data_IF_615035297592
#
_entry.id   IF_615035297592
#
_cell.length_a   1.000
_cell.length_b   1.000
_cell.length_c   1.000
_cell.angle_alpha   90.00
_cell.angle_beta   90.00
_cell.angle_gamma   90.00
#
_symmetry.space_group_name_H-M   'P 1'
#
loop_
_entity.id
_entity.type
_entity.pdbx_description
1 polymer ?
#
# COMPACT_ATOMS: atom_id res chain seq x y z
N UNK A 1 57.18 35.21 25.48
CA UNK A 1 56.41 35.84 24.93
C UNK A 1 56.09 35.26 23.67
N UNK A 2 54.42 34.84 23.73
CA UNK A 2 54.38 33.86 22.98
C UNK A 2 53.03 34.99 21.89
N UNK A 3 53.25 34.91 20.80
CA UNK A 3 52.74 36.21 19.73
C UNK A 3 50.70 35.95 19.46
N UNK A 4 49.60 36.25 19.59
CA UNK A 4 48.58 36.58 19.75
C UNK A 4 47.92 36.13 18.38
N UNK A 5 47.47 35.10 17.81
CA UNK A 5 47.18 34.59 16.44
C UNK A 5 45.90 35.08 16.08
N UNK A 6 46.05 36.10 15.13
CA UNK A 6 44.38 36.52 14.89
C UNK A 6 43.43 35.43 14.26
N UNK A 7 42.97 35.33 15.54
CA UNK A 7 41.29 34.56 15.31
C UNK A 7 40.65 34.75 14.21
N UNK A 8 40.67 35.84 13.84
CA UNK A 8 39.38 36.41 12.63
C UNK A 8 39.72 36.39 11.34
N UNK A 9 40.92 36.15 10.93
CA UNK A 9 41.27 35.74 9.55
C UNK A 9 40.76 34.18 9.47
N UNK A 10 41.19 33.19 10.08
CA UNK A 10 40.72 31.90 9.66
C UNK A 10 39.04 31.86 9.35
N UNK A 11 38.59 32.35 10.37
CA UNK A 11 36.63 32.69 9.76
C UNK A 11 36.51 32.58 8.59
N UNK A 12 37.32 33.95 7.80
CA UNK A 12 37.01 34.16 6.39
C UNK A 12 37.24 33.31 5.40
N UNK A 13 38.35 32.38 5.65
CA UNK A 13 39.21 31.43 5.20
C UNK A 13 38.43 30.30 4.96
N UNK A 14 37.24 29.71 6.21
CA UNK A 14 36.29 28.56 6.09
C UNK A 14 35.55 28.83 4.86
N UNK A 15 34.85 30.32 5.39
CA UNK A 15 33.73 30.61 4.53
C UNK A 15 33.79 30.47 3.06
N UNK A 16 35.18 31.06 2.23
CA UNK A 16 35.15 30.84 0.45
C UNK A 16 35.50 29.34 0.74
N UNK A 17 36.42 28.30 1.26
CA UNK A 17 36.33 27.35 1.01
C UNK A 17 35.25 26.24 1.02
N UNK A 18 33.56 26.88 2.25
CA UNK A 18 32.50 26.09 2.09
C UNK A 18 31.54 26.63 0.66
N UNK A 19 32.28 27.46 0.08
CA UNK A 19 31.15 28.16 -0.92
C UNK A 19 31.48 27.02 -2.26
N UNK A 20 32.83 27.26 -2.09
CA UNK A 20 33.54 26.47 -3.63
C UNK A 20 33.13 25.23 -3.43
N UNK A 21 33.21 24.44 -2.20
CA UNK A 21 32.71 22.81 -2.45
C UNK A 21 31.61 22.39 -2.83
N UNK A 22 30.33 23.55 -3.16
CA UNK A 22 28.74 23.22 -3.63
C UNK A 22 28.54 23.18 -4.60
N UNK A 23 29.50 24.15 -5.49
CA UNK A 23 28.98 23.75 -7.30
C UNK A 23 29.44 23.01 -8.08
N UNK A 24 29.64 21.45 -7.33
CA UNK A 24 29.64 20.27 -8.40
C UNK A 24 29.17 19.32 -8.31
N UNK A 25 28.04 19.08 -8.11
CA UNK A 25 26.90 18.04 -8.69
C UNK A 25 25.90 18.22 -9.32
N UNK A 26 25.93 18.55 -10.33
CA UNK A 26 24.91 17.99 -11.39
C UNK A 26 25.56 18.10 -13.19
N UNK A 27 26.47 16.62 -13.27
CA UNK A 27 25.79 15.99 -14.18
C UNK A 27 25.91 14.57 -14.71
N UNK A 28 24.47 13.53 -14.47
CA UNK A 28 24.86 12.23 -15.15
C UNK A 28 23.26 11.68 -14.88
N UNK A 29 22.73 11.97 -15.96
CA UNK A 29 22.22 10.57 -16.33
C UNK A 29 20.55 10.90 -17.26
N UNK A 30 21.09 11.43 -17.84
CA UNK A 30 20.04 11.90 -18.86
C UNK A 30 19.90 10.11 -19.99
N UNK A 31 19.29 9.17 -19.56
CA UNK A 31 19.12 7.90 -20.35
C UNK A 31 17.61 7.93 -20.42
N UNK A 32 16.88 8.40 -21.61
CA UNK A 32 15.42 8.10 -22.22
C UNK A 32 15.14 6.34 -22.14
N UNK A 33 14.78 6.08 -20.96
CA UNK A 33 14.39 4.74 -20.78
C UNK A 33 13.09 4.33 -21.28
N UNK A 34 12.99 4.18 -22.83
CA UNK A 34 11.85 3.53 -23.44
C UNK A 34 10.97 3.22 -22.17
N UNK A 35 10.32 3.13 -21.47
CA UNK A 35 9.03 2.42 -20.88
C UNK A 35 8.44 1.55 -21.80
N UNK A 36 8.94 0.02 -22.06
CA UNK A 36 8.47 -0.75 -22.68
C UNK A 36 7.40 -0.78 -22.03
N UNK A 37 6.37 -0.43 -22.07
CA UNK A 37 4.94 -1.00 -20.69
C UNK A 37 4.73 -2.58 -21.58
N UNK A 38 4.78 -3.31 -20.42
CA UNK A 38 4.77 -4.65 -20.50
C UNK A 38 3.32 -5.17 -20.63
N UNK A 39 2.96 -5.40 -22.09
CA UNK A 39 1.64 -5.92 -22.83
C UNK A 39 1.44 -7.01 -21.57
N UNK A 40 0.24 -6.67 -20.55
CA UNK A 40 0.08 -7.63 -19.91
C UNK A 40 -0.89 -8.20 -20.13
N UNK A 41 -0.80 -9.24 -21.46
CA UNK A 41 -1.74 -10.46 -21.71
C UNK A 41 -2.41 -10.37 -20.21
N UNK A 42 -3.59 -10.34 -20.04
CA UNK A 42 -4.32 -10.91 -19.05
C UNK A 42 -4.94 -11.69 -19.27
N UNK A 43 -4.11 -13.08 -19.17
CA UNK A 43 -4.26 -14.09 -18.39
C UNK A 43 -5.00 -14.17 -17.62
N UNK A 44 -6.05 -14.67 -17.58
CA UNK A 44 -7.16 -14.85 -16.93
C UNK A 44 -6.27 -15.88 -15.56
N UNK A 45 -5.87 -15.54 -14.20
CA UNK A 45 -4.86 -16.15 -13.49
C UNK A 45 -6.04 -17.07 -12.50
N UNK A 46 -6.08 -18.00 -12.96
CA UNK A 46 -6.51 -18.90 -11.48
C UNK A 46 -6.61 -18.55 -10.40
N UNK A 47 -7.09 -18.46 -9.71
CA UNK A 47 -6.89 -18.16 -8.17
C UNK A 47 -6.18 -18.79 -7.51
N UNK A 48 -4.72 -18.55 -7.46
CA UNK A 48 -4.19 -19.64 -6.68
C UNK A 48 -4.38 -19.89 -4.86
N UNK A 49 -4.76 -21.06 -5.12
CA UNK A 49 -5.59 -21.53 -3.68
C UNK A 49 -4.78 -20.79 -2.51
N UNK A 50 -5.22 -20.10 -1.90
CA UNK A 50 -4.53 -19.63 -0.73
C UNK A 50 -4.01 -21.03 -0.14
N UNK A 51 -2.20 -20.82 0.30
CA UNK A 51 -1.86 -21.79 1.15
C UNK A 51 -1.86 -21.53 2.46
N UNK A 52 -1.94 -20.80 3.29
CA UNK A 52 -1.94 -20.79 4.73
C UNK A 52 -3.04 -21.28 5.15
N UNK A 53 -3.29 -22.14 6.22
CA UNK A 53 -4.74 -22.32 6.94
C UNK A 53 -5.20 -21.61 8.06
N UNK A 54 -4.61 -21.95 9.32
CA UNK A 54 -4.71 -21.80 10.48
C UNK A 54 -3.38 -20.79 10.72
N UNK A 55 -4.10 -19.65 11.75
CA UNK A 55 -3.08 -18.66 12.35
C UNK A 55 -2.81 -17.10 12.42
N UNK A 56 -1.47 -16.75 13.36
CA UNK A 56 -1.68 -15.28 12.78
C UNK A 56 -0.55 -15.15 11.81
N UNK A 57 -0.88 -14.11 11.33
CA UNK A 57 0.36 -13.46 9.80
C UNK A 57 0.34 -11.65 9.73
N UNK A 58 1.10 -11.57 10.14
CA UNK A 58 1.44 -9.98 10.24
C UNK A 58 1.56 -9.34 8.47
N UNK A 59 1.13 -8.59 8.43
CA UNK A 59 0.23 -7.90 7.53
C UNK A 59 1.46 -7.27 6.56
N UNK A 60 2.11 -6.76 5.93
CA UNK A 60 3.26 -5.93 5.17
C UNK A 60 2.23 -4.82 4.47
N UNK A 61 1.51 -5.45 3.25
CA UNK A 61 0.87 -5.13 2.55
C UNK A 61 -0.74 -5.37 2.30
N UNK A 62 -1.84 -4.43 1.77
CA UNK A 62 -3.19 -4.87 1.38
C UNK A 62 -3.60 -4.32 0.05
N UNK A 63 -4.20 -4.47 -1.00
CA UNK A 63 -4.73 -4.18 -1.85
C UNK A 63 -5.85 -4.50 -2.30
N UNK A 64 -6.82 -3.89 -2.68
CA UNK A 64 -8.18 -4.21 -3.06
C UNK A 64 -8.52 -3.79 -4.34
N UNK A 65 -8.86 -5.24 -5.37
CA UNK A 65 -9.53 -4.27 -6.59
C UNK A 65 -10.68 -4.70 -6.76
N UNK A 66 -11.64 -3.56 -7.73
CA UNK A 66 -12.55 -2.89 -7.83
C UNK A 66 -12.82 -3.81 -9.37
N UNK A 67 -12.49 -4.56 -9.65
CA UNK A 67 -12.65 -5.45 -10.99
C UNK A 67 -13.47 -6.53 -10.42
N UNK A 68 -13.12 -7.40 -9.32
CA UNK A 68 -13.68 -8.66 -8.83
C UNK A 68 -14.02 -8.27 -7.47
N UNK A 69 -13.88 -7.33 -6.46
CA UNK A 69 -13.51 -7.22 -5.04
C UNK A 69 -12.65 -7.67 -4.26
N UNK A 70 -11.52 -8.32 -5.08
CA UNK A 70 -10.39 -8.94 -4.46
C UNK A 70 -9.63 -8.39 -3.59
N UNK A 71 -9.86 -8.83 -2.15
CA UNK A 71 -8.04 -8.54 -1.32
C UNK A 71 -7.24 -9.17 -1.64
N UNK A 72 -6.10 -9.13 -2.02
CA UNK A 72 -4.85 -9.08 -2.25
C UNK A 72 -3.85 -8.74 -0.47
N UNK A 73 -3.68 -9.79 0.02
CA UNK A 73 -2.89 -9.08 1.46
C UNK A 73 -1.25 -10.11 1.02
N UNK A 74 -0.18 -9.07 1.08
CA UNK A 74 1.56 -9.87 1.32
C UNK A 74 1.51 -9.90 3.19
N UNK A 75 1.58 -11.28 3.22
CA UNK A 75 1.71 -11.99 4.76
C UNK A 75 3.13 -12.65 4.72
N UNK A 76 3.41 -11.66 6.11
CA UNK A 76 5.03 -12.33 6.65
C UNK A 76 4.67 -13.86 7.52
N UNK A 77 6.15 -14.22 7.66
CA UNK A 77 6.31 -15.63 8.69
C UNK A 77 5.09 -16.58 7.90
N UNK A 78 5.11 -16.74 6.46
CA UNK A 78 4.48 -17.68 6.18
C UNK A 78 5.45 -18.82 6.14
N UNK A 79 5.29 -20.22 5.91
CA UNK A 79 6.10 -20.95 5.82
C UNK A 79 6.76 -21.44 4.83
N UNK A 80 7.73 -21.77 5.08
CA UNK A 80 9.13 -21.87 3.81
C UNK A 80 8.02 -22.57 2.75
N UNK A 81 8.34 -22.51 1.61
CA UNK A 81 8.17 -22.81 0.40
C UNK A 81 6.46 -22.85 0.05
N UNK A 82 5.82 -21.91 0.93
CA UNK A 82 4.36 -20.95 0.55
C UNK A 82 4.50 -19.65 0.36
N UNK A 83 3.80 -19.34 -0.90
CA UNK A 83 3.40 -18.19 -0.80
C UNK A 83 3.11 -16.93 0.12
N UNK A 84 3.53 -16.33 0.10
CA UNK A 84 3.36 -14.92 1.04
C UNK A 84 2.20 -14.12 0.53
N UNK A 85 1.90 -14.31 -0.51
CA UNK A 85 -0.04 -13.68 -1.33
C UNK A 85 -1.23 -14.56 -0.54
N UNK A 86 -2.39 -13.92 0.05
CA UNK A 86 -3.30 -14.39 0.59
C UNK A 86 -4.12 -13.12 -0.75
N UNK A 87 -4.88 -14.29 -0.78
CA UNK A 87 -6.25 -13.81 -2.08
C UNK A 87 -7.72 -13.88 -1.39
N UNK A 88 -8.67 -13.07 -1.41
CA UNK A 88 -9.75 -12.83 -1.13
C UNK A 88 -10.77 -12.14 -1.29
N UNK A 89 -12.02 -12.63 -1.80
CA UNK A 89 -13.31 -11.84 -1.65
C UNK A 89 -14.22 -11.60 -0.46
N UNK A 90 -13.86 -12.59 0.65
CA UNK A 90 -14.33 -12.48 2.10
C UNK A 90 -13.85 -12.00 3.22
N UNK A 91 -13.14 -11.06 2.87
CA UNK A 91 -12.58 -10.49 4.07
C UNK A 91 -12.97 -9.48 5.40
N UNK A 92 -13.23 -10.29 6.44
CA UNK A 92 -13.56 -9.32 7.71
C UNK A 92 -12.47 -8.35 8.12
N UNK A 93 -12.84 -7.37 8.84
CA UNK A 93 -11.72 -6.17 9.52
C UNK A 93 -11.79 -5.72 10.75
N UNK A 94 -11.43 -6.02 11.49
CA UNK A 94 -11.45 -5.01 12.66
C UNK A 94 -9.88 -3.86 13.42
N UNK A 95 -10.87 -3.23 14.24
CA UNK A 95 -9.30 -2.45 14.59
C UNK A 95 -8.52 -3.13 15.71
N UNK A 96 -7.39 -2.77 15.81
CA UNK A 96 -6.44 -3.61 16.78
C UNK A 96 -6.89 -2.13 18.15
N UNK A 97 -7.34 -3.19 19.19
CA UNK A 97 -7.60 -2.59 20.68
C UNK A 97 -6.07 -1.85 21.04
N UNK A 98 -5.99 -1.14 21.72
CA UNK A 98 -5.46 0.27 22.85
C UNK A 98 -4.16 -1.25 22.88
N UNK A 99 -5.08 -1.70 23.62
CA UNK A 99 -3.93 -3.17 24.61
C UNK A 99 -3.05 -3.57 23.87
N UNK A 100 -3.55 -3.84 22.71
CA UNK A 100 -2.67 -4.90 21.70
C UNK A 100 -1.72 -3.81 20.99
N UNK A 101 -2.21 -2.81 20.74
CA UNK A 101 -0.96 -2.07 20.27
C UNK A 101 -0.14 -1.58 21.18
N UNK A 102 -0.29 -1.27 22.52
CA UNK A 102 0.93 -1.15 23.48
C UNK A 102 1.69 -2.50 23.31
N UNK A 103 0.75 -3.53 23.63
CA UNK A 103 1.53 -4.92 23.02
C UNK A 103 2.44 -4.84 22.20
N UNK A 104 2.28 -3.75 21.07
CA UNK A 104 3.14 -4.14 19.68
C UNK A 104 2.54 -4.86 18.91
N UNK A 105 1.52 -5.13 18.65
CA UNK A 105 0.83 -5.95 17.84
C UNK A 105 0.79 -4.85 16.39
N UNK A 106 1.33 -5.44 15.55
CA UNK A 106 1.36 -5.13 13.96
C UNK A 106 -0.07 -5.61 12.84
N UNK A 107 -0.30 -4.89 12.01
CA UNK A 107 -1.67 -5.26 11.13
C UNK A 107 -1.39 -6.54 11.09
N UNK A 108 -3.02 -7.63 10.95
CA UNK A 108 -2.29 -9.50 11.61
C UNK A 108 -3.74 -9.95 10.90
N UNK A 109 -3.28 -10.68 9.70
CA UNK A 109 -4.63 -11.69 9.36
C UNK A 109 -4.46 -12.81 10.07
N UNK A 110 -5.40 -13.14 11.01
CA UNK A 110 -5.55 -14.31 12.24
C UNK A 110 -6.46 -14.70 10.92
N UNK A 111 -6.31 -16.18 10.69
CA UNK A 111 -7.36 -17.27 9.84
C UNK A 111 -7.97 -17.74 11.29
N UNK A 112 -8.84 -18.41 11.61
CA UNK A 112 -9.96 -19.17 12.31
C UNK A 112 -10.87 -19.86 12.29
N UNK A 113 -10.74 -21.06 12.02
CA UNK A 113 -11.78 -22.08 11.27
C UNK A 113 -12.04 -21.70 9.79
N UNK A 114 -10.72 -21.60 8.89
CA UNK A 114 -11.37 -20.92 7.68
C UNK A 114 -11.67 -19.64 7.26
N UNK A 115 -12.35 -18.68 8.59
CA UNK A 115 -12.05 -17.32 8.34
C UNK A 115 -11.40 -16.39 8.51
N UNK A 116 -11.15 -15.64 7.51
CA UNK A 116 -9.55 -14.62 7.48
C UNK A 116 -10.43 -13.46 8.31
N UNK A 117 -9.80 -13.16 8.90
CA UNK A 117 -9.86 -11.55 9.56
C UNK A 117 -8.71 -10.78 9.49
N UNK A 118 -8.66 -9.40 8.98
CA UNK A 118 -7.97 -8.58 9.27
C UNK A 118 -8.23 -7.74 10.11
N UNK A 119 -6.55 -7.85 11.36
CA UNK A 119 -6.72 -6.87 12.62
C UNK A 119 -5.87 -5.81 11.82
N UNK A 120 -6.22 -4.45 12.04
CA UNK A 120 -5.62 -3.34 11.65
C UNK A 120 -5.08 -2.66 12.35
N UNK A 121 -3.70 -1.72 11.92
CA UNK A 121 -3.74 -0.77 13.08
C UNK A 121 -4.28 0.93 12.47
N UNK A 122 -3.69 1.73 13.38
CA UNK A 122 -5.03 2.66 13.09
C UNK A 122 -4.13 3.47 11.74
N UNK A 123 -2.63 3.33 11.46
CA UNK A 123 -1.88 3.68 10.70
C UNK A 123 -1.81 2.95 9.21
N UNK A 124 -2.34 1.90 9.15
CA UNK A 124 -2.45 0.43 8.47
C UNK A 124 -3.50 1.62 6.87
N UNK A 125 -2.78 1.34 6.06
CA UNK A 125 -3.88 2.22 5.00
C UNK A 125 -3.86 0.95 3.70
N UNK A 126 -4.75 0.18 2.87
CA UNK A 126 -4.90 -0.69 1.62
C UNK A 126 -5.16 -0.14 0.50
N UNK A 127 -4.49 0.04 -0.28
CA UNK A 127 -4.39 -0.01 -1.61
C UNK A 127 -5.45 -0.17 -2.59
N UNK A 128 -6.11 1.03 -3.01
CA UNK A 128 -7.19 0.66 -4.13
C UNK A 128 -6.97 0.72 -5.42
N UNK A 129 -7.16 -0.43 -6.11
CA UNK A 129 -6.91 -0.27 -7.41
C UNK A 129 -8.15 -0.63 -8.31
N UNK A 130 -8.35 1.14 -8.82
CA UNK A 130 -9.36 0.97 -10.14
C UNK A 130 -9.23 0.97 -11.48
N UNK A 131 -9.79 0.00 -11.75
CA UNK A 131 -9.35 -0.21 -13.48
C UNK A 131 -10.41 0.40 -14.20
N UNK A 132 -10.58 1.27 -15.02
CA UNK A 132 -11.16 2.07 -16.27
C UNK A 132 -11.25 0.86 -16.98
N UNK A 133 -12.78 0.86 -17.44
CA UNK A 133 -13.46 0.15 -18.32
C UNK A 133 -13.64 1.05 -19.25
N UNK A 134 -13.73 0.78 -20.50
CA UNK A 134 -14.05 1.13 -21.83
C UNK A 134 -14.61 -0.34 -23.23
N UNK A 135 -16.05 0.53 -23.53
CA UNK A 135 -16.33 -0.27 -24.75
C UNK A 135 -15.30 -0.33 -25.78
N UNK A 136 -14.51 -1.36 -26.32
CA UNK A 136 -13.85 -1.61 -27.78
C UNK A 136 -14.76 -1.99 -28.74
N UNK A 137 -14.74 -2.13 -29.78
CA UNK A 137 -15.09 -2.80 -30.90
C UNK A 137 -14.13 -4.10 -31.13
N UNK A 138 -14.21 -5.26 -30.95
CA UNK A 138 -13.24 -6.55 -30.72
C UNK A 138 -12.49 -6.33 -32.46
N UNK A 139 -11.28 -6.28 -33.12
CA UNK A 139 -11.37 -6.45 -34.34
C UNK A 139 -11.47 -7.74 -35.05
N UNK A 140 -11.03 -8.58 -34.17
CA UNK A 140 -11.13 -9.98 -34.92
C UNK A 140 -12.88 -10.62 -35.01
N UNK A 141 -13.73 -10.13 -34.19
CA UNK A 141 -14.70 -10.57 -34.37
C UNK A 141 -16.29 -9.33 -34.59
N UNK A 142 -15.48 -8.17 -34.50
CA UNK A 142 -16.51 -6.39 -34.57
C UNK A 142 -17.80 -6.57 -33.83
N UNK A 143 -17.56 -7.02 -32.68
CA UNK A 143 -18.33 -7.17 -31.97
C UNK A 143 -17.89 -6.51 -30.17
N UNK A 144 -18.90 -5.46 -29.45
CA UNK A 144 -18.49 -4.73 -28.58
C UNK A 144 -17.57 -5.41 -27.65
N UNK A 145 -16.95 -4.92 -27.07
CA UNK A 145 -16.33 -6.17 -25.72
C UNK A 145 -16.10 -4.89 -24.84
N UNK A 146 -16.29 -5.19 -23.56
CA UNK A 146 -15.58 -4.34 -21.82
C UNK A 146 -14.09 -4.64 -21.79
N UNK A 147 -13.55 -3.68 -22.33
CA UNK A 147 -11.92 -3.86 -21.52
C UNK A 147 -11.04 -2.86 -21.01
N UNK A 148 -10.47 -3.32 -19.70
CA UNK A 148 -9.63 -2.77 -19.08
C UNK A 148 -8.52 -1.89 -20.09
N UNK A 149 -8.66 -0.42 -20.11
CA UNK A 149 -7.87 0.67 -20.51
C UNK A 149 -6.74 1.15 -20.06
N UNK A 150 -7.15 1.43 -18.92
CA UNK A 150 -5.94 1.79 -17.72
C UNK A 150 -6.57 1.20 -16.13
N UNK A 151 -5.20 1.33 -15.63
CA UNK A 151 -5.01 1.02 -14.28
C UNK A 151 -4.67 2.34 -13.29
N UNK A 152 -5.40 2.49 -12.36
CA UNK A 152 -5.58 3.76 -11.47
C UNK A 152 -4.96 3.49 -9.55
N UNK A 153 -4.32 3.72 -8.93
CA UNK A 153 -4.12 3.69 -7.81
C UNK A 153 -4.24 4.52 -6.89
N UNK A 154 -5.27 4.37 -5.65
CA UNK A 154 -5.24 4.96 -4.77
C UNK A 154 -5.00 4.87 -2.94
N UNK A 155 -4.83 4.91 -1.94
CA UNK A 155 -5.13 4.39 -1.10
C UNK A 155 -6.29 4.62 -0.13
N UNK A 156 -6.85 3.82 0.75
CA UNK A 156 -8.11 3.76 1.47
C UNK A 156 -7.49 3.36 3.27
N UNK A 157 -8.41 4.29 3.93
CA UNK A 157 -8.08 3.94 5.21
C UNK A 157 -9.67 3.44 6.22
N UNK A 158 -9.56 1.92 6.31
CA UNK A 158 -10.90 1.76 7.04
C UNK A 158 -10.99 2.57 8.55
N UNK A 159 -12.00 2.16 8.52
CA UNK A 159 -12.36 3.02 9.85
C UNK A 159 -12.25 3.99 10.24
N UNK A 160 -11.58 5.41 9.36
CA UNK A 160 -11.11 6.50 9.22
C UNK A 160 -12.30 7.81 9.85
N UNK A 161 -13.83 7.22 9.24
CA UNK A 161 -14.82 8.04 9.49
C UNK A 161 -15.18 8.25 11.02
N UNK A 162 -14.70 6.91 11.45
CA UNK A 162 -15.41 6.38 13.16
C UNK A 162 -14.22 6.86 14.19
N UNK A 163 -13.23 7.51 13.97
CA UNK A 163 -12.33 8.11 14.72
C UNK A 163 -12.42 9.84 14.41
N UNK A 164 -13.07 10.69 14.18
CA UNK A 164 -13.83 11.60 13.76
C UNK A 164 -15.21 11.60 14.38
N UNK A 165 -15.85 10.93 14.93
CA UNK A 165 -16.94 11.22 15.55
C UNK A 165 -17.08 10.57 16.96
N UNK A 166 -17.08 11.00 18.17
CA UNK A 166 -17.19 9.97 19.54
C UNK A 166 -18.16 9.37 19.45
N UNK A 167 -18.20 8.54 18.87
CA UNK A 167 -19.13 7.61 19.38
C UNK A 167 -18.86 6.11 18.75
N UNK A 168 -18.18 5.05 19.39
CA UNK A 168 -18.53 3.93 18.90
C UNK A 168 -17.36 3.01 19.56
N UNK A 169 -16.73 2.86 20.90
CA UNK A 169 -15.75 1.94 21.51
C UNK A 169 -15.55 0.35 20.81
N UNK A 170 -16.84 0.13 21.33
CA UNK A 170 -17.09 -1.47 21.31
C UNK A 170 -17.24 -2.40 19.69
N UNK A 171 -17.59 -1.62 18.57
CA UNK A 171 -17.99 -1.83 17.18
C UNK A 171 -16.77 -1.97 16.41
N UNK A 172 -15.73 -1.04 16.57
CA UNK A 172 -14.76 -0.69 15.63
C UNK A 172 -13.63 -2.19 16.09
N UNK A 173 -13.73 -2.56 17.17
CA UNK A 173 -13.32 -4.29 17.66
C UNK A 173 -13.88 -5.45 16.76
N UNK A 174 -15.02 -5.18 16.38
CA UNK A 174 -15.28 -6.42 16.43
C UNK A 174 -15.73 -6.79 14.64
N UNK A 175 -15.41 -7.90 14.34
CA UNK A 175 -15.05 -8.24 13.09
C UNK A 175 -16.23 -8.18 11.44
N UNK A 176 -16.12 -7.01 10.79
CA UNK A 176 -17.09 -7.03 9.89
C UNK A 176 -16.94 -6.70 8.57
N UNK A 177 -17.08 -7.08 7.50
CA UNK A 177 -16.77 -7.05 5.85
C UNK A 177 -17.23 -5.30 5.81
N UNK A 178 -15.46 -5.01 5.18
CA UNK A 178 -15.55 -3.34 4.76
C UNK A 178 -15.65 -3.41 3.38
N UNK A 179 -15.98 -2.63 2.57
CA UNK A 179 -15.80 -2.08 1.18
C UNK A 179 -15.21 -0.66 1.39
N UNK A 180 -14.03 -0.74 0.71
CA UNK A 180 -13.97 1.01 0.10
C UNK A 180 -15.16 2.09 -0.57
N UNK A 181 -14.95 3.06 0.04
CA UNK A 181 -15.88 3.95 -0.58
C UNK A 181 -15.36 4.10 -2.10
N UNK A 182 -16.12 4.82 -2.70
CA UNK A 182 -16.31 4.88 -4.32
C UNK A 182 -14.85 5.83 -4.76
N UNK A 183 -14.19 5.22 -5.63
CA UNK A 183 -12.66 5.81 -6.06
C UNK A 183 -12.93 7.13 -6.08
N UNK A 184 -11.78 7.78 -5.95
CA UNK A 184 -11.26 9.50 -5.66
C UNK A 184 -10.22 9.52 -5.87
N UNK A 185 -10.34 9.76 -7.66
CA UNK A 185 -8.62 10.32 -8.32
C UNK A 185 -7.89 11.38 -7.27
N UNK A 186 -6.85 11.06 -6.64
CA UNK A 186 -5.81 12.26 -6.14
C UNK A 186 -6.35 12.46 -4.44
N UNK A 187 -6.65 11.61 -4.01
CA UNK A 187 -6.94 11.62 -2.55
C UNK A 187 -6.92 10.00 -1.34
N UNK A 188 -6.51 10.54 -0.32
CA UNK A 188 -6.68 9.13 0.67
C UNK A 188 -7.99 8.90 0.55
N UNK A 189 -8.66 7.65 0.29
CA UNK A 189 -10.14 7.18 0.95
C UNK A 189 -10.19 6.89 2.13
N UNK A 190 -11.26 7.45 2.80
CA UNK A 190 -11.46 7.17 4.23
C UNK A 190 -13.21 6.24 3.44
N UNK A 191 -12.94 5.35 4.55
CA UNK A 191 -13.89 3.95 5.21
C UNK A 191 -14.42 4.79 6.00
#
# INVERSE_FOLDING_TARGET
MLKKVNRFMWKKILILLVSLTFCWTTVACGSATTSSNPQQSSAIISASKNQVKEGKYPVQQAQYNDVDGEYTLMLLNTPAGKSATYRTTDLQMAQLSEEQIKAGEKSTLNITNGQPILYLAEDFRIEYVHNVTETQTNPATGQPQTVVVRQESSFWTPFAASLAGSAIANSLFAPRYYVPPMYQPGGVMTG
#
